data_IF_369843488343
#
_entry.id   IF_369843488343
#
_cell.length_a   1.000
_cell.length_b   1.000
_cell.length_c   1.000
_cell.angle_alpha   90.00
_cell.angle_beta   90.00
_cell.angle_gamma   90.00
#
_symmetry.space_group_name_H-M   'P 1'
#
loop_
_entity.id
_entity.type
_entity.pdbx_description
1 polymer ?
#
# COMPACT_ATOMS: atom_id res chain seq x y z
N UNK A 1 -9.80 -12.36 9.12
CA UNK A 1 -10.34 -11.42 8.65
C UNK A 1 -10.15 -10.01 8.98
N UNK A 2 -8.94 -9.13 8.70
CA UNK A 2 -8.74 -7.67 8.85
C UNK A 2 -9.92 -6.72 7.95
N UNK A 3 -9.20 -5.31 8.77
CA UNK A 3 -9.95 -4.71 7.26
C UNK A 3 -8.72 -4.40 6.36
N UNK A 4 -8.98 -4.80 5.01
CA UNK A 4 -8.34 -4.91 4.36
C UNK A 4 -7.64 -3.76 3.37
N UNK A 5 -8.81 -2.63 4.12
CA UNK A 5 -8.29 -1.04 3.57
C UNK A 5 -7.09 -0.57 4.51
N UNK A 6 -7.59 -0.26 5.20
CA UNK A 6 -6.82 -0.26 6.61
C UNK A 6 -5.82 -0.91 6.07
N UNK A 7 -5.40 -2.48 6.24
CA UNK A 7 -4.25 -2.87 6.00
C UNK A 7 -3.43 -2.72 5.18
N UNK A 8 -4.04 -2.60 3.73
CA UNK A 8 -3.32 -1.40 2.71
C UNK A 8 -2.96 -0.21 2.38
N UNK A 9 -3.71 0.42 3.41
CA UNK A 9 -3.23 2.20 3.39
C UNK A 9 -1.67 1.53 4.60
N UNK A 10 -1.71 0.86 5.96
CA UNK A 10 -0.62 0.80 6.45
C UNK A 10 0.62 0.50 5.76
N UNK A 11 0.56 -0.90 4.94
CA UNK A 11 1.25 -1.41 4.29
C UNK A 11 1.92 -0.15 3.46
N UNK A 12 1.22 0.29 2.00
CA UNK A 12 1.79 1.46 1.22
C UNK A 12 2.53 2.20 2.09
N UNK A 13 2.05 2.73 2.72
CA UNK A 13 2.91 3.80 3.73
C UNK A 13 4.45 3.43 4.29
N UNK A 14 4.14 2.16 4.85
CA UNK A 14 5.46 1.86 4.95
C UNK A 14 6.37 1.94 3.68
N UNK A 15 5.95 1.22 3.06
CA UNK A 15 6.80 0.07 1.36
C UNK A 15 6.95 1.51 0.91
N UNK A 16 6.36 2.63 0.80
CA UNK A 16 6.64 3.66 0.29
C UNK A 16 7.51 4.81 0.68
N UNK A 17 7.69 5.03 1.87
CA UNK A 17 8.68 5.27 2.72
C UNK A 17 9.69 4.66 2.31
N UNK A 18 10.07 3.22 2.78
CA UNK A 18 11.39 2.53 2.97
C UNK A 18 11.82 2.60 0.92
N UNK A 19 10.71 2.65 0.08
CA UNK A 19 11.38 2.63 -1.24
C UNK A 19 11.44 4.70 -1.61
N UNK A 20 11.22 5.88 -0.89
CA UNK A 20 11.66 6.76 -1.08
C UNK A 20 13.24 6.87 -0.33
N UNK A 21 13.57 6.66 0.72
CA UNK A 21 14.65 7.10 1.45
C UNK A 21 15.73 5.69 1.48
N UNK A 22 15.32 4.97 0.57
CA UNK A 22 16.78 4.30 0.33
C UNK A 22 17.36 4.27 -1.03
N UNK A 23 18.59 4.48 -1.14
CA UNK A 23 19.03 4.73 -2.16
C UNK A 23 19.01 3.56 -3.21
N UNK A 24 19.05 3.93 -4.56
CA UNK A 24 19.16 3.09 -6.11
C UNK A 24 20.09 1.84 -5.48
N UNK A 25 19.88 0.49 -5.96
CA UNK A 25 20.54 -0.55 -5.50
C UNK A 25 20.48 -1.10 -3.88
N UNK A 26 19.69 -0.47 -3.09
CA UNK A 26 19.47 -0.19 -1.72
C UNK A 26 18.64 -1.68 -1.45
N UNK A 27 18.58 -2.33 -0.32
CA UNK A 27 17.47 -3.41 -0.19
C UNK A 27 16.08 -2.96 0.70
N UNK A 28 15.35 -3.47 0.60
CA UNK A 28 13.78 -3.03 1.64
C UNK A 28 13.59 -5.32 1.56
N UNK A 29 13.09 -5.64 2.97
CA UNK A 29 12.67 -6.14 3.40
C UNK A 29 10.85 -5.95 3.90
N UNK A 30 10.37 -6.91 2.95
CA UNK A 30 8.94 -7.24 3.98
C UNK A 30 9.00 -8.60 4.31
N UNK A 31 8.49 -8.87 5.86
CA UNK A 31 8.32 -10.05 6.64
C UNK A 31 7.32 -10.19 7.14
N UNK A 32 6.25 -11.41 7.23
CA UNK A 32 5.26 -11.40 7.96
C UNK A 32 5.18 -12.89 8.94
N UNK A 33 5.22 -12.84 10.31
CA UNK A 33 5.12 -13.56 11.00
C UNK A 33 4.17 -13.88 12.26
N UNK A 34 3.44 -15.27 11.94
CA UNK A 34 2.47 -15.58 13.29
C UNK A 34 3.34 -15.91 14.08
N UNK A 35 2.70 -14.99 15.31
CA UNK A 35 3.19 -15.07 16.83
C UNK A 35 2.21 -16.00 17.80
N UNK A 36 2.89 -16.65 18.95
CA UNK A 36 1.90 -17.62 18.98
C UNK A 36 0.82 -16.51 20.25
N UNK A 37 -0.27 -16.96 20.22
CA UNK A 37 -1.60 -16.21 20.33
C UNK A 37 -2.27 -17.38 21.27
N UNK A 38 -2.96 -16.97 22.49
CA UNK A 38 -3.53 -17.71 23.09
C UNK A 38 -5.45 -18.30 22.57
N UNK A 39 -5.77 -17.31 21.87
CA UNK A 39 -7.19 -16.95 21.46
C UNK A 39 -7.11 -18.08 20.51
N UNK A 40 -8.35 -18.63 20.57
CA UNK A 40 -9.21 -19.62 18.95
C UNK A 40 -9.46 -18.70 18.67
N UNK A 41 -10.05 -17.46 18.18
CA UNK A 41 -10.70 -16.41 17.75
C UNK A 41 -9.76 -15.54 16.75
N UNK A 42 -8.43 -15.32 17.03
CA UNK A 42 -7.71 -14.39 16.29
C UNK A 42 -6.46 -15.04 16.51
N UNK A 43 -5.43 -14.63 15.42
CA UNK A 43 -4.11 -15.19 15.24
C UNK A 43 -3.38 -14.15 15.38
N UNK A 44 -2.18 -13.67 15.88
CA UNK A 44 -1.22 -12.99 16.30
C UNK A 44 0.06 -12.42 14.96
N UNK A 45 -0.36 -11.46 14.61
CA UNK A 45 1.02 -11.39 13.58
C UNK A 45 1.73 -10.03 13.69
N UNK A 46 3.19 -10.51 13.71
CA UNK A 46 4.34 -9.71 13.36
C UNK A 46 4.97 -9.11 12.19
N UNK A 47 4.46 -7.76 11.86
CA UNK A 47 5.12 -7.72 10.67
C UNK A 47 5.83 -6.62 10.42
N UNK A 48 7.46 -6.80 9.50
CA UNK A 48 8.47 -6.23 9.78
C UNK A 48 8.73 -5.90 8.20
N UNK A 49 9.01 -4.47 8.23
CA UNK A 49 9.15 -3.56 7.06
C UNK A 49 10.52 -2.57 7.41
N UNK A 50 11.56 -3.77 6.63
CA UNK A 50 12.97 -3.13 6.98
C UNK A 50 13.98 -2.41 5.91
N UNK A 51 14.41 -1.21 5.62
CA UNK A 51 15.61 -0.95 4.56
C UNK A 51 16.64 -0.21 5.22
N UNK A 52 17.83 -0.51 4.53
CA UNK A 52 18.77 -0.45 4.64
C UNK A 52 19.51 1.37 3.83
N UNK A 53 18.03 2.15 4.06
CA UNK A 53 18.00 3.28 3.51
C UNK A 53 19.23 4.55 4.38
N UNK A 54 18.90 6.03 4.69
CA UNK A 54 19.49 6.67 5.16
C UNK A 54 19.30 6.67 6.61
N UNK A 55 18.22 6.04 7.17
CA UNK A 55 17.64 6.07 8.08
C UNK A 55 17.53 7.24 9.12
N UNK A 56 17.53 7.17 10.36
CA UNK A 56 16.57 8.33 11.05
C UNK A 56 17.53 8.49 12.16
N UNK A 57 17.44 10.16 12.98
CA UNK A 57 18.27 10.74 14.25
C UNK A 57 17.18 9.96 15.18
N UNK A 58 17.60 10.11 16.42
CA UNK A 58 17.27 9.80 17.76
C UNK A 58 16.38 10.90 17.65
N UNK A 59 16.36 12.23 17.29
CA UNK A 59 15.20 12.86 17.84
C UNK A 59 14.02 13.09 16.75
N UNK A 60 14.96 12.59 15.48
CA UNK A 60 13.26 12.61 14.83
C UNK A 60 12.94 11.37 14.85
N UNK A 61 13.32 9.83 15.35
CA UNK A 61 12.71 8.97 15.67
C UNK A 61 11.17 8.77 16.37
N UNK A 62 11.90 9.76 17.61
CA UNK A 62 11.01 9.96 18.59
C UNK A 62 9.62 10.64 18.50
N UNK A 63 9.44 11.35 16.95
CA UNK A 63 8.79 12.15 16.85
C UNK A 63 8.01 11.73 15.18
N UNK A 64 8.14 10.64 14.64
CA UNK A 64 8.21 9.96 13.67
C UNK A 64 6.53 9.76 13.27
N UNK A 65 5.76 9.61 14.62
CA UNK A 65 4.29 9.62 14.08
C UNK A 65 3.71 10.27 14.80
N UNK A 66 4.24 11.49 15.09
CA UNK A 66 3.72 12.99 14.87
C UNK A 66 3.03 13.95 13.57
N UNK A 67 2.05 14.12 13.77
CA UNK A 67 1.44 14.73 12.67
C UNK A 67 2.37 16.25 12.44
N UNK A 68 2.48 16.09 10.54
CA UNK A 68 3.36 17.18 10.23
C UNK A 68 4.69 17.18 10.34
N UNK A 69 5.59 16.31 10.99
CA UNK A 69 6.40 16.02 11.16
C UNK A 69 7.07 15.37 9.95
N UNK A 70 9.00 16.21 9.77
CA UNK A 70 9.51 15.62 8.43
C UNK A 70 10.95 15.80 9.10
N UNK A 71 11.63 14.71 8.45
CA UNK A 71 13.14 14.81 8.66
C UNK A 71 13.71 16.35 7.86
N UNK A 72 14.60 17.41 8.77
CA UNK A 72 14.72 18.77 8.18
C UNK A 72 16.73 18.19 8.14
N UNK A 73 16.25 17.84 6.33
CA UNK A 73 17.91 17.34 5.97
C UNK A 73 18.19 18.38 4.95
N UNK A 74 18.97 18.41 4.42
CA UNK A 74 19.27 18.86 3.25
C UNK A 74 19.30 18.11 1.42
N UNK A 75 19.09 16.94 1.89
CA UNK A 75 18.85 15.52 1.15
C UNK A 75 17.24 15.48 1.31
N UNK A 76 16.96 15.71 2.18
CA UNK A 76 15.18 15.28 2.38
C UNK A 76 14.36 16.29 1.92
N UNK A 77 14.96 17.78 1.74
CA UNK A 77 14.66 19.37 1.61
C UNK A 77 13.78 18.83 -0.03
N UNK A 78 14.41 17.77 -1.04
CA UNK A 78 14.11 17.25 -2.30
C UNK A 78 12.88 16.04 -2.51
N UNK A 79 12.54 15.71 -1.24
CA UNK A 79 11.77 14.54 -1.09
C UNK A 79 10.25 15.19 -0.90
N UNK A 80 9.27 15.24 -1.85
CA UNK A 80 8.36 15.93 -1.78
C UNK A 80 7.23 14.76 -0.95
N UNK A 81 6.46 15.06 0.15
CA UNK A 81 5.71 14.79 1.64
C UNK A 81 4.93 15.38 2.22
N UNK A 82 3.53 15.56 2.87
CA UNK A 82 2.86 16.05 3.80
C UNK A 82 3.03 15.81 5.16
N UNK A 83 4.48 14.83 5.58
CA UNK A 83 3.91 14.43 6.91
C UNK A 83 3.07 14.15 7.19
N UNK A 84 2.10 13.47 6.90
CA UNK A 84 0.47 12.85 7.29
C UNK A 84 1.08 11.21 7.57
N UNK A 85 1.88 10.73 6.63
CA UNK A 85 1.84 9.45 6.11
C UNK A 85 1.74 8.45 7.80
N UNK A 86 3.09 8.71 8.43
CA UNK A 86 3.62 7.85 9.33
C UNK A 86 2.31 8.16 10.77
N UNK A 87 1.76 9.44 11.08
CA UNK A 87 0.78 9.67 11.95
C UNK A 87 -0.36 8.97 11.15
N UNK A 88 -0.98 9.06 10.40
CA UNK A 88 -2.16 7.93 9.49
C UNK A 88 -1.77 6.51 10.09
N UNK A 89 -0.71 6.43 9.49
CA UNK A 89 -0.22 4.91 9.85
C UNK A 89 -0.44 4.29 11.21
N UNK A 90 0.47 4.97 12.27
CA UNK A 90 0.25 4.76 13.82
C UNK A 90 -1.42 4.98 14.05
N UNK A 91 -2.68 5.87 13.66
CA UNK A 91 -3.56 5.93 14.42
C UNK A 91 -4.89 4.69 13.57
N UNK A 92 -4.45 4.27 12.32
CA UNK A 92 -4.75 2.79 11.77
C UNK A 92 -4.44 1.91 12.65
N UNK A 93 -3.06 1.66 12.67
CA UNK A 93 -2.68 0.45 13.96
C UNK A 93 -3.09 0.72 14.84
N UNK A 94 -3.12 1.54 15.76
CA UNK A 94 -4.40 1.90 16.98
C UNK A 94 -5.68 1.08 16.95
N UNK A 95 -6.27 1.86 15.49
CA UNK A 95 -7.94 1.80 15.29
C UNK A 95 -8.53 0.26 15.24
N UNK A 96 -7.18 -0.47 14.94
CA UNK A 96 -7.04 -1.69 14.79
C UNK A 96 -6.59 -3.01 15.75
N UNK A 97 -6.41 -2.10 16.95
CA UNK A 97 -5.84 -3.03 18.13
C UNK A 97 -4.55 -2.92 18.36
N UNK A 98 -3.70 -2.77 17.09
CA UNK A 98 -2.19 -3.16 16.92
C UNK A 98 -1.36 -2.30 17.71
N UNK A 99 -0.01 -2.44 17.60
CA UNK A 99 0.98 -1.54 18.05
C UNK A 99 2.07 -1.71 16.76
N UNK A 100 3.06 -0.33 16.56
CA UNK A 100 3.56 -0.19 15.65
C UNK A 100 4.77 0.56 16.73
N UNK A 101 6.26 -0.08 16.47
CA UNK A 101 7.32 0.42 16.59
C UNK A 101 8.37 0.40 15.63
N UNK A 102 9.34 1.52 15.62
CA UNK A 102 10.63 1.77 15.03
C UNK A 102 11.87 1.77 15.63
N UNK A 103 13.27 1.04 14.74
CA UNK A 103 14.23 1.07 14.95
C UNK A 103 15.18 1.89 14.14
N UNK A 104 15.62 2.38 14.01
CA UNK A 104 16.47 3.12 13.02
C UNK A 104 17.81 4.22 13.75
N UNK A 105 18.87 4.13 12.82
CA UNK A 105 20.01 4.95 12.99
C UNK A 105 20.98 5.43 11.67
N UNK A 106 21.08 6.55 12.63
CA UNK A 106 21.16 7.27 10.60
C UNK A 106 22.70 6.51 9.76
N UNK A 107 22.40 6.32 8.55
CA UNK A 107 23.07 5.47 7.33
C UNK A 107 22.90 4.07 7.82
N UNK A 108 21.98 3.22 8.32
CA UNK A 108 21.77 2.09 8.69
C UNK A 108 20.21 1.85 8.15
N UNK A 109 19.70 2.45 8.30
CA UNK A 109 17.94 2.06 7.81
C UNK A 109 17.32 2.23 8.79
N UNK A 110 16.09 1.65 8.31
CA UNK A 110 15.15 1.82 9.25
C UNK A 110 14.23 0.45 9.38
N UNK A 111 13.78 0.22 10.40
CA UNK A 111 12.81 -1.14 10.55
C UNK A 111 11.73 -0.74 11.37
N UNK A 112 10.73 -0.86 10.34
CA UNK A 112 8.82 -0.90 11.58
C UNK A 112 8.48 -1.92 11.61
N UNK A 113 7.99 -2.00 12.95
CA UNK A 113 7.67 -3.40 13.07
C UNK A 113 5.84 -3.07 14.07
N UNK A 114 5.33 -3.93 13.68
CA UNK A 114 3.73 -3.82 13.49
C UNK A 114 3.34 -5.63 13.82
N UNK A 115 2.48 -5.17 15.29
CA UNK A 115 2.06 -6.25 15.70
C UNK A 115 0.25 -6.12 16.01
N UNK A 116 0.04 -7.42 14.77
CA UNK A 116 -2.05 -7.12 14.52
C UNK A 116 -2.39 -8.18 14.96
N UNK A 117 -3.77 -8.47 16.08
CA UNK A 117 -4.45 -9.34 16.02
C UNK A 117 -5.71 -9.12 14.95
N UNK A 118 -5.77 -10.57 14.23
CA UNK A 118 -6.08 -11.12 12.42
C UNK A 118 -7.61 -11.84 13.07
N UNK A 119 -8.51 -11.85 12.87
CA UNK A 119 -9.76 -12.52 12.81
C UNK A 119 -9.42 -13.77 12.07
N UNK A 120 -9.18 -15.09 12.65
CA UNK A 120 -8.95 -16.37 11.81
C UNK A 120 -10.33 -16.93 10.80
N UNK A 121 -10.39 -16.71 9.60
CA UNK A 121 -11.43 -17.04 8.52
C UNK A 121 -11.61 -18.08 9.13
N UNK A 122 -13.24 -18.39 9.07
CA UNK A 122 -13.99 -19.96 9.45
C UNK A 122 -13.44 -20.69 8.29
N UNK A 123 -12.55 -21.94 8.84
CA UNK A 123 -12.55 -22.54 7.59
C UNK A 123 -11.31 -23.46 7.23
N UNK A 124 -10.27 -22.74 7.83
CA UNK A 124 -8.54 -23.15 7.67
C UNK A 124 -8.34 -24.01 9.41
N UNK A 125 -8.41 -25.11 9.21
CA UNK A 125 -7.52 -25.76 10.48
C UNK A 125 -6.29 -25.50 10.08
N UNK A 126 -5.59 -25.47 11.13
CA UNK A 126 -4.02 -25.18 11.14
C UNK A 126 -3.81 -26.88 10.67
N UNK A 127 -2.73 -26.97 9.55
CA UNK A 127 -2.20 -27.80 9.61
C UNK A 127 -0.63 -27.64 9.31
N UNK A 128 0.12 -28.28 9.74
CA UNK A 128 1.79 -28.04 9.46
C UNK A 128 2.12 -27.60 8.30
N UNK A 129 3.46 -27.32 7.97
CA UNK A 129 3.44 -27.09 6.05
C UNK A 129 3.93 -28.32 5.22
N UNK A 130 2.87 -28.50 4.68
CA UNK A 130 2.88 -29.29 3.77
C UNK A 130 3.00 -29.17 2.27
N UNK A 131 3.90 -28.47 1.28
CA UNK A 131 3.73 -28.44 0.11
C UNK A 131 2.24 -29.42 -0.48
N UNK A 132 1.34 -28.42 -0.72
CA UNK A 132 0.16 -28.82 -1.69
C UNK A 132 0.27 -28.28 -2.68
N UNK A 133 0.49 -28.03 -3.87
CA UNK A 133 0.45 -27.91 -5.04
C UNK A 133 -1.49 -27.56 -5.29
N UNK A 134 -1.40 -25.77 -4.59
CA UNK A 134 -2.95 -25.49 -4.85
C UNK A 134 -3.47 -25.40 -6.10
N UNK A 135 -3.96 -26.26 -6.40
CA UNK A 135 -5.53 -26.23 -7.74
C UNK A 135 -5.45 -24.62 -7.40
N UNK A 136 -4.86 -24.32 -8.86
CA UNK A 136 -5.45 -22.73 -8.79
C UNK A 136 -7.27 -22.41 -9.34
N UNK A 137 -7.77 -22.62 -8.34
CA UNK A 137 -9.42 -21.79 -8.58
C UNK A 137 -9.02 -20.42 -9.08
N UNK A 138 -8.68 -20.72 -10.11
CA UNK A 138 -8.40 -19.38 -10.95
C UNK A 138 -9.80 -18.19 -10.88
N UNK A 139 -10.04 -17.55 -10.05
CA UNK A 139 -11.30 -16.80 -10.21
C UNK A 139 -10.55 -15.27 -10.32
N UNK A 140 -9.89 -15.45 -11.07
CA UNK A 140 -9.28 -14.19 -11.78
C UNK A 140 -10.86 -13.33 -12.24
N UNK A 141 -10.97 -12.73 -11.18
CA UNK A 141 -12.28 -11.52 -11.32
C UNK A 141 -12.37 -10.94 -12.35
N UNK A 142 -10.86 -10.26 -12.36
CA UNK A 142 -10.96 -9.41 -13.38
C UNK A 142 -10.94 -9.64 -14.72
N UNK A 143 -10.52 -10.79 -15.18
CA UNK A 143 -9.95 -11.14 -16.73
C UNK A 143 -11.42 -11.09 -17.54
N UNK A 144 -10.78 -10.26 -18.59
CA UNK A 144 -11.23 -9.72 -19.54
C UNK A 144 -12.52 -8.50 -19.71
N UNK A 145 -12.34 -8.26 -18.15
CA UNK A 145 -12.53 -6.90 -18.17
C UNK A 145 -11.87 -5.81 -18.52
N UNK A 146 -12.72 -4.34 -19.01
CA UNK A 146 -12.15 -3.09 -19.97
C UNK A 146 -12.24 -2.04 -18.81
N UNK A 147 -11.28 -1.45 -18.54
CA UNK A 147 -11.34 -0.58 -17.38
C UNK A 147 -10.74 1.12 -18.44
N UNK A 148 -11.86 1.77 -17.86
CA UNK A 148 -11.43 3.33 -18.63
C UNK A 148 -10.85 4.22 -17.22
N UNK A 149 -9.59 4.41 -16.96
CA UNK A 149 -8.92 4.87 -15.71
C UNK A 149 -8.73 6.27 -16.22
N UNK A 150 -8.60 6.73 -15.09
CA UNK A 150 -8.10 8.23 -14.59
C UNK A 150 -7.27 8.78 -13.90
N UNK A 151 -5.83 8.86 -14.03
CA UNK A 151 -4.61 9.12 -13.46
C UNK A 151 -3.71 10.13 -13.99
N UNK A 152 -3.34 11.30 -13.21
CA UNK A 152 -2.53 12.59 -13.81
C UNK A 152 -0.98 12.25 -13.48
N UNK A 153 -0.99 11.03 -12.53
CA UNK A 153 0.77 10.67 -12.24
C UNK A 153 0.93 9.57 -13.16
N UNK A 154 1.86 9.91 -14.18
CA UNK A 154 2.55 8.97 -15.18
C UNK A 154 2.85 7.69 -14.23
N UNK A 155 3.75 7.67 -13.52
CA UNK A 155 4.17 6.36 -12.66
C UNK A 155 2.89 5.67 -12.20
N UNK A 156 1.59 6.46 -11.51
CA UNK A 156 0.75 5.50 -11.12
C UNK A 156 -0.03 4.91 -12.12
N UNK A 157 -0.16 5.60 -13.39
CA UNK A 157 -0.98 5.25 -14.53
C UNK A 157 -0.48 3.70 -14.98
N UNK A 158 1.14 3.78 -14.67
CA UNK A 158 2.22 2.63 -15.24
C UNK A 158 1.63 1.65 -14.27
N UNK A 159 1.87 1.31 -12.92
CA UNK A 159 1.74 0.43 -11.89
C UNK A 159 -0.13 0.03 -11.96
N UNK A 160 -1.17 0.98 -12.45
CA UNK A 160 -2.62 0.76 -12.00
C UNK A 160 -2.36 -0.33 -13.43
N UNK A 161 -1.78 0.45 -14.82
CA UNK A 161 -1.75 -0.59 -15.78
C UNK A 161 -1.59 -2.06 -15.93
N UNK A 162 -0.13 -2.15 -15.07
CA UNK A 162 0.23 -3.69 -14.91
C UNK A 162 -0.44 -4.37 -12.96
N UNK A 163 -0.77 -3.60 -12.67
CA UNK A 163 -1.93 -4.54 -12.22
C UNK A 163 -2.63 -5.18 -12.73
N UNK A 164 -3.61 -4.49 -13.42
CA UNK A 164 -5.07 -4.93 -13.90
C UNK A 164 -4.42 -6.10 -14.91
N UNK A 165 -3.48 -5.32 -15.66
CA UNK A 165 -2.84 -7.12 -16.71
C UNK A 165 -2.56 -8.45 -15.94
N UNK A 166 -1.92 -8.31 -14.96
CA UNK A 166 -1.73 -9.16 -14.09
C UNK A 166 -2.71 -10.06 -13.85
N UNK A 167 -4.11 -9.50 -13.53
CA UNK A 167 -5.20 -9.57 -13.06
C UNK A 167 -5.83 -10.33 -14.28
N UNK A 168 -5.50 -9.71 -15.34
CA UNK A 168 -6.47 -10.10 -17.23
C UNK A 168 -7.06 -9.22 -17.87
N UNK A 169 -6.89 -8.21 -17.01
CA UNK A 169 -7.65 -7.26 -17.40
C UNK A 169 -7.25 -6.35 -18.11
N UNK A 170 -8.17 -5.32 -19.23
CA UNK A 170 -7.78 -4.40 -20.20
C UNK A 170 -7.87 -2.93 -19.29
N UNK A 171 -7.02 -2.14 -19.38
CA UNK A 171 -7.32 -1.12 -18.97
C UNK A 171 -6.91 0.32 -20.40
N UNK A 172 -7.46 1.81 -20.46
CA UNK A 172 -7.70 2.81 -20.92
C UNK A 172 -7.05 3.71 -20.22
N UNK A 173 -6.09 4.32 -20.18
CA UNK A 173 -5.86 5.56 -18.79
C UNK A 173 -5.78 7.23 -19.65
N UNK A 174 -6.64 7.44 -18.74
CA UNK A 174 -7.01 9.17 -19.04
C UNK A 174 -5.50 10.08 -18.20
N UNK A 175 -5.53 10.99 -18.88
CA UNK A 175 -4.60 12.26 -17.72
C UNK A 175 -5.53 12.97 -17.03
N UNK A 176 -6.93 13.37 -16.98
CA UNK A 176 -7.89 13.82 -15.84
C UNK A 176 -8.97 13.40 -16.53
N UNK A 177 -10.27 13.93 -15.39
CA UNK A 177 -11.41 13.38 -16.14
C UNK A 177 -12.33 14.14 -17.32
N UNK A 178 -11.53 15.38 -17.41
CA UNK A 178 -11.86 15.61 -18.96
C UNK A 178 -12.05 14.58 -19.79
N UNK A 179 -10.60 14.04 -20.20
CA UNK A 179 -10.54 13.12 -21.12
C UNK A 179 -10.94 11.84 -20.81
N UNK A 180 -11.48 11.66 -19.52
CA UNK A 180 -12.29 10.60 -19.21
C UNK A 180 -14.19 10.52 -20.00
N UNK A 181 -14.16 11.93 -19.88
CA UNK A 181 -15.37 12.25 -20.33
C UNK A 181 -15.46 12.17 -22.09
N UNK A 182 -14.57 12.65 -22.64
CA UNK A 182 -14.40 12.80 -23.73
C UNK A 182 -14.40 11.31 -24.51
N UNK A 183 -13.44 10.37 -24.10
CA UNK A 183 -13.59 9.06 -24.87
C UNK A 183 -14.87 8.29 -24.08
N UNK A 184 -15.41 8.35 -22.63
CA UNK A 184 -16.69 7.81 -23.04
C UNK A 184 -17.73 8.21 -23.48
N UNK A 185 -17.97 9.33 -23.88
CA UNK A 185 -18.44 10.17 -25.08
C UNK A 185 -19.05 9.39 -26.02
N UNK A 186 -17.38 9.28 -26.24
CA UNK A 186 -17.13 8.57 -27.89
C UNK A 186 -17.54 6.86 -28.20
N UNK A 187 -17.51 6.46 -26.54
CA UNK A 187 -17.53 4.80 -26.56
C UNK A 187 -18.87 4.42 -26.88
N UNK A 188 -19.30 3.07 -27.02
CA UNK A 188 -20.61 2.33 -27.21
C UNK A 188 -21.28 2.06 -25.97
N UNK A 189 -21.88 1.47 -25.80
CA UNK A 189 -22.39 0.50 -24.24
C UNK A 189 -21.96 -0.85 -24.40
N UNK A 190 -21.01 -1.06 -23.80
CA UNK A 190 -20.64 -2.09 -23.34
C UNK A 190 -18.93 -1.87 -23.66
N UNK A 191 -18.05 -1.26 -24.19
CA UNK A 191 -16.99 -0.79 -24.54
C UNK A 191 -16.38 -0.67 -22.89
N UNK A 192 -16.60 -0.51 -22.14
CA UNK A 192 -16.23 -0.50 -21.00
C UNK A 192 -17.12 -0.80 -19.34
N UNK A 193 -16.46 -2.15 -18.86
CA UNK A 193 -17.39 -2.31 -17.60
C UNK A 193 -17.07 -1.93 -16.36
N UNK A 194 -16.45 -0.42 -16.65
CA UNK A 194 -15.84 0.02 -15.21
C UNK A 194 -15.08 1.23 -15.39
N UNK A 195 -15.31 2.19 -14.36
CA UNK A 195 -14.35 3.65 -14.35
C UNK A 195 -13.71 3.54 -13.25
N UNK A 196 -12.42 3.73 -13.44
CA UNK A 196 -11.22 4.36 -11.97
C UNK A 196 -11.60 5.48 -12.41
N UNK A 197 -11.62 5.98 -10.91
CA UNK A 197 -11.48 7.97 -11.35
C UNK A 197 -10.43 8.47 -10.28
N UNK A 198 -9.15 8.67 -9.97
CA UNK A 198 -8.24 9.17 -9.16
C UNK A 198 -9.14 10.86 -8.78
N UNK A 199 -9.19 11.10 -7.72
CA UNK A 199 -10.30 12.00 -6.81
C UNK A 199 -9.35 13.41 -7.35
N UNK A 200 -8.16 13.55 -7.49
CA UNK A 200 -8.04 15.02 -7.12
C UNK A 200 -6.88 14.88 -8.35
N UNK A 201 -7.54 15.41 -9.78
CA UNK A 201 -6.86 15.59 -10.75
C UNK A 201 -6.53 16.96 -11.52
N UNK A 202 -5.45 17.34 -12.43
CA UNK A 202 -5.78 18.38 -12.76
C UNK A 202 -6.85 19.15 -13.64
N UNK A 203 -7.58 19.74 -14.40
CA UNK A 203 -8.23 20.16 -15.21
C UNK A 203 -9.62 19.53 -14.84
N UNK A 204 -10.06 18.85 -14.38
CA UNK A 204 -10.84 18.17 -14.29
C UNK A 204 -11.27 17.22 -12.67
N UNK A 205 -11.54 17.63 -11.84
CA UNK A 205 -11.21 16.16 -10.86
C UNK A 205 -12.60 15.44 -10.42
N UNK A 206 -12.16 14.25 -10.16
CA UNK A 206 -13.09 12.79 -10.19
C UNK A 206 -14.65 13.02 -9.65
N UNK A 207 -14.93 14.42 -8.94
CA UNK A 207 -16.27 14.64 -8.70
C UNK A 207 -16.77 15.40 -9.55
N UNK A 208 -16.14 16.07 -10.54
CA UNK A 208 -17.10 16.95 -11.79
C UNK A 208 -17.28 16.05 -12.80
#
# INVERSE_FOLDING_TARGET
NGDQVHLMQIFSNLLSNAIKYTQEGGEIQLLAEECESNSSVYAKYRFLVCDNGMGMSADFKNTIFDAFTRAENSLTNKIQGTGLGMAITKNLVDLMGGTIDVESEPGQGSCFEVFMDLKIAEGRSASPASQAETEEQDGNILKGMRFLCAEDNELNAEILTELLKIEGAECTICENGKRVLETFEQSVPGDYDMILMDVQMPVMNGYE
#
